data_IF_442633891645
#
_entry.id   IF_442633891645
#
_cell.length_a   1.000
_cell.length_b   1.000
_cell.length_c   1.000
_cell.angle_alpha   90.00
_cell.angle_beta   90.00
_cell.angle_gamma   90.00
#
_symmetry.space_group_name_H-M   'P 1'
#
loop_
_entity.id
_entity.type
_entity.pdbx_description
1 polymer ?
#
# COMPACT_ATOMS: atom_id res chain seq x y z
N UNK A 1 -15.79 -19.42 -1.87
CA UNK A 1 -14.77 -18.67 -3.13
C UNK A 1 -13.90 -17.08 -2.11
N UNK A 2 -12.15 -17.54 -2.09
CA UNK A 2 -11.33 -16.86 -1.82
C UNK A 2 -11.53 -15.30 -2.69
N UNK A 3 -12.25 -14.51 -2.03
CA UNK A 3 -11.69 -13.24 -2.34
C UNK A 3 -10.87 -12.57 -3.85
N UNK A 4 -10.23 -11.78 -4.59
CA UNK A 4 -9.09 -11.43 -5.42
C UNK A 4 -8.70 -9.89 -4.49
N UNK A 5 -7.79 -10.53 -4.25
CA UNK A 5 -6.72 -8.80 -3.39
C UNK A 5 -6.51 -8.10 -4.50
N UNK A 6 -6.93 -6.83 -3.92
CA UNK A 6 -6.29 -5.71 -4.80
C UNK A 6 -6.00 -5.02 -3.79
N UNK A 7 -5.10 -3.71 -4.57
CA UNK A 7 -4.93 -2.78 -3.92
C UNK A 7 -5.72 -2.00 -2.96
N UNK A 8 -5.06 -1.73 -2.07
CA UNK A 8 -5.68 -0.54 -1.03
C UNK A 8 -6.03 1.01 -1.43
N UNK A 9 -4.46 1.16 -2.07
CA UNK A 9 -4.56 2.35 -3.40
C UNK A 9 -3.72 2.10 -4.04
N UNK A 10 -4.08 2.80 -5.57
CA UNK A 10 -2.93 3.07 -6.44
C UNK A 10 -2.63 4.36 -6.63
N UNK A 11 -1.27 4.57 -6.69
CA UNK A 11 -0.40 5.46 -6.42
C UNK A 11 0.98 5.47 -5.70
N UNK A 12 1.88 6.80 -5.01
CA UNK A 12 2.99 6.29 -4.46
C UNK A 12 2.41 6.86 -3.46
N UNK A 13 3.11 6.08 -1.77
CA UNK A 13 2.95 6.93 -1.12
C UNK A 13 4.48 6.70 -0.45
N UNK A 14 5.11 8.12 -0.40
CA UNK A 14 6.18 8.66 -0.35
C UNK A 14 6.43 8.99 1.05
N UNK A 15 5.91 9.62 1.75
CA UNK A 15 6.38 10.02 3.50
C UNK A 15 5.15 9.62 4.48
N UNK A 16 5.43 9.70 5.65
CA UNK A 16 4.59 9.15 6.39
C UNK A 16 2.91 10.05 7.11
N UNK A 17 3.73 11.18 5.98
CA UNK A 17 2.23 12.27 5.85
C UNK A 17 1.02 11.83 4.90
N UNK A 18 1.64 11.16 3.78
CA UNK A 18 0.69 10.57 2.55
C UNK A 18 0.58 9.11 3.33
N UNK A 19 1.21 8.48 3.94
CA UNK A 19 0.86 6.73 4.48
C UNK A 19 -0.42 7.72 5.59
N UNK A 20 -0.45 8.10 6.39
CA UNK A 20 -1.45 8.53 7.37
C UNK A 20 -2.55 8.63 6.85
N UNK A 21 -2.71 9.52 5.42
CA UNK A 21 -4.00 10.19 4.79
C UNK A 21 -4.66 8.79 3.99
N UNK A 22 -3.63 7.40 3.24
CA UNK A 22 -4.18 6.39 3.14
C UNK A 22 -4.68 5.61 3.91
N UNK A 23 -4.01 5.50 5.14
CA UNK A 23 -4.86 4.60 6.76
C UNK A 23 -5.81 5.32 7.15
N UNK A 24 -6.02 6.62 6.72
CA UNK A 24 -7.95 7.24 7.47
C UNK A 24 -8.64 7.04 6.45
N UNK A 25 -8.29 7.36 4.90
CA UNK A 25 -9.20 6.77 3.96
C UNK A 25 -9.76 5.37 4.53
N UNK A 26 -9.05 4.35 4.91
CA UNK A 26 -9.28 3.10 4.96
C UNK A 26 -10.02 2.79 6.49
N UNK A 27 -10.15 3.58 7.46
CA UNK A 27 -10.79 3.59 8.52
C UNK A 27 -12.28 3.94 8.22
N UNK A 28 -11.68 5.17 7.17
CA UNK A 28 -13.24 5.95 7.11
C UNK A 28 -13.83 5.57 6.01
N UNK A 29 -13.68 4.20 5.54
CA UNK A 29 -14.16 3.49 4.46
C UNK A 29 -14.27 3.63 3.07
N UNK A 30 -13.79 4.64 2.47
CA UNK A 30 -13.29 5.70 1.35
C UNK A 30 -12.67 4.57 0.42
N UNK A 31 -11.60 3.51 1.28
CA UNK A 31 -10.46 2.95 0.61
C UNK A 31 -10.62 1.09 1.88
N UNK A 32 -10.46 0.37 1.05
CA UNK A 32 -9.98 -0.84 1.94
C UNK A 32 -8.79 -1.31 2.09
N UNK A 33 -8.53 -1.79 3.55
CA UNK A 33 -7.58 -2.56 3.91
C UNK A 33 -7.38 -3.73 3.57
N UNK A 34 -6.06 -4.32 2.74
CA UNK A 34 -6.32 -5.78 2.57
C UNK A 34 -6.15 -6.68 3.73
N UNK A 35 -7.40 -7.59 3.74
CA UNK A 35 -8.24 -8.78 4.24
C UNK A 35 -7.27 -9.96 4.74
N UNK A 36 -6.42 -9.80 4.05
CA UNK A 36 -5.15 -11.13 3.95
C UNK A 36 -3.71 -10.99 2.95
N UNK A 37 -2.57 -11.77 3.54
CA UNK A 37 -1.40 -11.82 2.79
C UNK A 37 -2.00 -12.08 1.38
N UNK A 38 -0.89 -11.61 0.22
CA UNK A 38 -1.05 -12.11 -0.89
C UNK A 38 -0.55 -13.30 -1.06
N UNK A 39 -1.65 -14.29 -2.41
CA UNK A 39 -0.70 -15.52 -2.42
C UNK A 39 0.27 -15.97 -3.23
N UNK A 40 1.79 -16.40 -3.41
CA UNK A 40 2.47 -16.91 -4.61
C UNK A 40 1.46 -16.25 -5.91
N UNK A 41 0.70 -17.16 -5.88
CA UNK A 41 -0.21 -17.18 -7.43
C UNK A 41 -0.37 -15.28 -7.86
N UNK A 42 -0.64 -14.39 -6.79
CA UNK A 42 -0.90 -13.21 -6.73
C UNK A 42 0.28 -12.37 -7.49
N UNK A 43 1.39 -12.68 -6.41
CA UNK A 43 2.35 -11.59 -6.61
C UNK A 43 2.76 -10.76 -7.89
N UNK A 44 2.68 -11.79 -8.94
CA UNK A 44 2.94 -11.36 -9.96
C UNK A 44 2.11 -9.75 -10.76
N UNK A 45 0.84 -9.89 -9.99
CA UNK A 45 -0.34 -8.80 -10.28
C UNK A 45 -0.26 -7.88 -9.36
N UNK A 46 0.27 -8.20 -8.18
CA UNK A 46 0.26 -7.86 -6.90
C UNK A 46 1.37 -6.54 -6.66
N UNK A 47 2.54 -7.23 -7.36
CA UNK A 47 3.78 -6.59 -7.00
C UNK A 47 4.27 -5.69 -7.66
N UNK A 48 3.45 -4.69 -8.40
CA UNK A 48 3.73 -3.84 -9.73
C UNK A 48 3.71 -2.25 -9.07
N UNK A 49 4.41 -1.54 -9.58
CA UNK A 49 4.43 0.00 -9.49
C UNK A 49 2.82 0.31 -9.46
N UNK A 50 2.75 1.53 -8.19
CA UNK A 50 1.66 2.01 -8.10
C UNK A 50 0.69 0.88 -7.39
N UNK A 51 1.12 -0.08 -6.46
CA UNK A 51 0.37 -0.62 -5.86
C UNK A 51 0.65 -0.18 -4.59
N UNK A 52 -0.56 -0.44 -3.91
CA UNK A 52 -0.55 0.26 -2.28
C UNK A 52 -1.18 -0.68 -1.74
N UNK A 53 -0.60 -1.13 -0.67
CA UNK A 53 -1.00 -2.01 0.82
C UNK A 53 -1.71 -1.53 2.04
N UNK A 54 -2.44 -1.68 2.40
CA UNK A 54 -2.60 -1.25 3.88
C UNK A 54 -3.45 -2.56 5.06
N UNK A 55 -2.65 -2.75 6.01
CA UNK A 55 -2.65 -3.94 6.72
C UNK A 55 -3.02 -3.37 8.60
N UNK A 56 -4.45 -3.31 8.70
CA UNK A 56 -4.75 -3.73 9.81
C UNK A 56 -4.33 -4.33 10.92
N UNK A 57 -3.31 -4.51 11.69
CA UNK A 57 -2.59 -5.44 12.48
C UNK A 57 -3.58 -6.70 13.10
N UNK A 58 -4.96 -5.95 14.07
CA UNK A 58 -5.77 -6.76 14.67
C UNK A 58 -6.29 -7.29 13.89
N UNK A 59 -7.07 -7.08 12.82
CA UNK A 59 -8.25 -7.81 12.13
C UNK A 59 -7.30 -8.35 11.18
N UNK A 60 -6.23 -8.38 10.74
CA UNK A 60 -6.06 -9.04 9.62
C UNK A 60 -5.18 -10.49 10.64
N UNK A 61 -4.28 -9.92 11.45
CA UNK A 61 -3.51 -10.73 12.00
C UNK A 61 -1.67 -10.94 11.27
N UNK A 62 -1.78 -9.78 10.63
CA UNK A 62 -0.23 -9.78 9.64
C UNK A 62 0.48 -9.11 10.55
N UNK A 63 1.68 -9.48 10.69
CA UNK A 63 2.31 -8.84 11.69
C UNK A 63 3.14 -7.64 10.45
N UNK A 64 3.59 -8.36 9.37
CA UNK A 64 4.22 -7.70 8.47
C UNK A 64 4.06 -8.21 7.11
N UNK A 65 3.95 -7.27 6.30
CA UNK A 65 3.83 -7.54 4.49
C UNK A 65 4.97 -8.03 3.88
N UNK A 66 4.89 -9.90 3.66
CA UNK A 66 6.04 -10.16 2.86
C UNK A 66 5.89 -10.78 1.77
N UNK A 67 6.90 -10.10 0.53
CA UNK A 67 6.56 -11.02 -0.79
C UNK A 67 7.83 -11.77 -1.19
N UNK A 68 7.94 -11.98 -2.41
CA UNK A 68 8.89 -13.11 -2.59
C UNK A 68 10.45 -12.78 -3.75
N UNK A 69 10.03 -11.13 -3.62
CA UNK A 69 10.92 -10.36 -4.67
C UNK A 69 12.21 -10.15 -3.55
N UNK A 70 13.70 -10.52 -4.37
CA UNK A 70 15.13 -10.18 -3.55
C UNK A 70 14.96 -9.00 -4.13
N UNK A 71 14.90 -7.90 -2.87
CA UNK A 71 14.69 -6.66 -3.03
C UNK A 71 16.36 -5.63 -3.39
N UNK A 72 17.15 -6.79 -2.99
CA UNK A 72 18.58 -6.42 -3.45
C UNK A 72 18.81 -6.37 -4.94
N UNK A 73 18.46 -7.12 -5.67
CA UNK A 73 18.61 -7.24 -7.21
C UNK A 73 17.66 -7.00 -7.88
N UNK A 74 16.41 -6.72 -7.11
CA UNK A 74 15.58 -5.87 -8.12
C UNK A 74 15.43 -4.38 -8.77
N UNK A 75 15.86 -4.94 -9.56
CA UNK A 75 15.72 -3.88 -10.66
C UNK A 75 14.83 -3.45 -11.80
N UNK A 76 13.77 -2.79 -11.94
CA UNK A 76 13.80 -1.41 -11.53
C UNK A 76 12.44 -1.16 -10.21
N UNK A 77 11.92 -2.15 -9.91
CA UNK A 77 11.14 -1.98 -9.13
C UNK A 77 11.29 -1.92 -7.31
N UNK A 78 10.89 -0.76 -6.86
CA UNK A 78 11.45 -0.89 -5.20
C UNK A 78 9.90 -0.88 -3.76
N UNK A 79 9.95 -1.27 -3.10
CA UNK A 79 9.65 -1.43 -2.09
C UNK A 79 9.72 -0.11 -0.83
N UNK A 80 8.47 0.56 -0.28
CA UNK A 80 8.61 1.54 1.14
C UNK A 80 7.42 0.63 2.01
N UNK A 81 7.86 0.75 3.17
CA UNK A 81 7.10 0.23 4.46
C UNK A 81 6.60 1.32 5.38
N UNK A 82 5.56 2.19 5.87
CA UNK A 82 5.56 2.74 7.10
C UNK A 82 4.29 1.89 7.87
N UNK A 83 4.43 2.27 8.96
CA UNK A 83 3.51 1.88 10.03
C UNK A 83 2.86 3.38 10.56
N UNK A 84 1.64 3.16 10.64
CA UNK A 84 0.87 3.94 11.34
C UNK A 84 -0.12 3.69 12.44
N UNK A 85 -0.21 4.21 13.59
CA UNK A 85 -1.34 4.27 14.73
C UNK A 85 -2.21 4.99 14.43
N UNK A 86 -3.36 4.57 14.32
CA UNK A 86 -4.65 5.41 13.96
C UNK A 86 -5.78 4.77 15.68
N UNK A 87 -6.17 5.75 15.90
CA UNK A 87 -7.48 4.92 17.00
C UNK A 87 -6.87 4.11 17.84
N UNK A 88 -5.74 3.72 18.00
CA UNK A 88 -4.78 2.53 19.03
C UNK A 88 -4.32 1.55 17.87
N UNK A 89 -4.60 1.80 16.79
CA UNK A 89 -5.15 0.10 15.67
C UNK A 89 -3.21 0.86 15.05
N UNK A 90 -2.83 -0.74 14.62
CA UNK A 90 -1.46 -0.34 14.08
C UNK A 90 -1.82 -0.64 12.72
N UNK A 91 -1.49 0.11 12.18
CA UNK A 91 -1.42 -0.25 10.49
C UNK A 91 -0.08 -0.01 9.73
N UNK A 92 0.00 -1.07 8.70
CA UNK A 92 1.34 -1.23 7.92
C UNK A 92 0.52 -1.21 6.61
N UNK A 93 1.74 0.22 5.80
CA UNK A 93 1.87 0.46 4.54
C UNK A 93 2.55 0.33 3.53
N UNK A 94 2.49 -0.78 2.60
CA UNK A 94 3.20 -0.83 1.86
C UNK A 94 3.13 -0.33 0.59
N UNK A 95 4.00 0.20 -0.07
CA UNK A 95 4.07 0.60 -1.72
C UNK A 95 5.09 0.42 -2.23
N UNK A 96 4.79 -0.13 -3.33
CA UNK A 96 5.42 -0.46 -4.73
C UNK A 96 5.45 1.09 -5.71
N UNK A 97 6.53 1.07 -6.12
CA UNK A 97 6.93 2.30 -7.52
C UNK A 97 8.19 1.86 -8.08
N UNK A 98 8.51 2.26 -9.16
CA UNK A 98 9.35 2.59 -9.91
C UNK A 98 9.92 4.10 -9.83
N UNK A 99 11.37 4.31 -9.79
CA UNK A 99 11.93 5.88 -9.97
C UNK A 99 11.28 6.43 -11.17
N UNK A 100 11.03 5.63 -12.53
CA UNK A 100 10.57 6.02 -13.71
C UNK A 100 9.18 6.91 -13.13
N UNK A 101 8.43 6.09 -13.00
CA UNK A 101 7.53 6.40 -12.73
C UNK A 101 6.65 7.37 -11.65
N UNK A 102 7.49 7.74 -10.74
CA UNK A 102 8.02 9.33 -9.95
C UNK A 102 8.19 10.21 -10.97
N UNK A 103 9.70 10.02 -11.89
CA UNK A 103 10.03 10.52 -12.23
C UNK A 103 9.23 11.16 -13.32
N UNK A 104 8.39 10.58 -14.18
CA UNK A 104 7.14 10.84 -15.27
C UNK A 104 5.88 11.44 -14.76
N UNK A 105 5.51 11.21 -13.42
CA UNK A 105 4.58 11.50 -12.41
C UNK A 105 3.25 11.36 -13.26
N UNK A 106 3.71 9.78 -12.93
CA UNK A 106 2.55 8.37 -13.81
C UNK A 106 2.17 8.31 -12.32
N UNK A 107 2.44 8.35 -11.28
CA UNK A 107 1.89 7.61 -9.48
C UNK A 107 1.46 9.44 -9.54
N UNK A 108 -0.01 8.82 -8.68
CA UNK A 108 -0.78 10.40 -7.89
C UNK A 108 -0.37 10.00 -6.74
N UNK A 109 -0.12 11.55 -5.94
CA UNK A 109 0.34 11.10 -4.51
C UNK A 109 -1.16 11.40 -3.38
N UNK A 110 -0.84 10.29 -2.54
CA UNK A 110 -2.98 10.89 -1.80
C UNK A 110 -2.98 12.11 -1.57
N UNK A 111 -2.08 12.97 -1.39
CA UNK A 111 -2.20 14.34 -0.56
C UNK A 111 -2.80 15.16 -2.15
N UNK A 112 -2.44 14.65 -3.02
CA UNK A 112 -2.86 14.80 -4.88
C UNK A 112 -4.26 14.28 -4.67
N UNK A 113 -4.59 13.29 -4.18
CA UNK A 113 -5.96 12.77 -5.13
C UNK A 113 -7.57 13.65 -4.42
N UNK A 114 -8.23 13.51 -5.59
CA UNK A 114 -9.42 14.28 -4.91
C UNK A 114 -10.04 12.91 -4.01
N UNK A 115 -10.13 11.64 -3.83
CA UNK A 115 -10.42 11.40 -2.52
C UNK A 115 -9.96 11.65 -1.46
N UNK A 116 -8.39 11.73 -1.18
CA UNK A 116 -8.19 11.81 0.00
C UNK A 116 -7.04 13.45 0.57
N UNK A 117 -7.34 14.09 -0.19
CA UNK A 117 -6.85 15.48 -0.62
C UNK A 117 -7.33 16.24 0.89
N UNK A 118 -8.91 15.91 1.42
CA UNK A 118 -9.09 16.63 2.42
C UNK A 118 -9.75 15.88 3.55
N UNK A 119 -9.14 15.00 3.92
CA UNK A 119 -8.75 13.85 4.85
C UNK A 119 -7.67 13.89 6.14
#
# INVERSE_FOLDING_TARGET
MSSILKPSYEGYVGTPDEARRVVQGCVMGILHHAPRRMRKSEEAELIQSGNVFVVEKNASGIEEWVDSVDWNASEPLKKKTFTVTMHGHRHHVTSYYTDEDIRNHRLQIPSCSVLLQNI
#
